data_IF_460726871595
#
_entry.id   IF_460726871595
#
_cell.length_a   1.000
_cell.length_b   1.000
_cell.length_c   1.000
_cell.angle_alpha   90.00
_cell.angle_beta   90.00
_cell.angle_gamma   90.00
#
_symmetry.space_group_name_H-M   'P 1'
#
loop_
_entity.id
_entity.type
_entity.pdbx_description
1 polymer ?
#
# COMPACT_ATOMS: atom_id res chain seq x y z
N UNK A 1 -16.79 5.73 7.23
CA UNK A 1 -16.15 4.86 6.18
C UNK A 1 -14.47 4.28 6.41
N UNK A 2 -14.39 3.52 5.85
CA UNK A 2 -13.36 2.40 6.16
C UNK A 2 -12.53 2.39 4.95
N UNK A 3 -11.45 2.01 5.32
CA UNK A 3 -10.23 2.21 4.64
C UNK A 3 -9.36 0.59 4.90
N UNK A 4 -8.86 -0.07 3.75
CA UNK A 4 -8.13 -1.15 3.76
C UNK A 4 -6.42 -1.70 3.35
N UNK A 5 -5.90 -1.20 3.59
CA UNK A 5 -4.77 -1.48 3.20
C UNK A 5 -4.21 -2.79 2.89
N UNK A 6 -4.09 -3.58 2.00
CA UNK A 6 -4.04 -4.53 1.50
C UNK A 6 -2.36 -4.82 0.59
N UNK A 7 -1.63 -5.25 1.20
CA UNK A 7 0.09 -5.87 0.84
C UNK A 7 0.09 -7.04 1.06
N UNK A 8 1.03 -7.42 -0.40
CA UNK A 8 1.21 -8.92 -0.77
C UNK A 8 3.09 -8.62 -0.82
N UNK A 9 3.99 -8.72 0.01
CA UNK A 9 5.32 -8.95 -0.50
C UNK A 9 6.23 -10.09 -0.70
N UNK A 10 5.74 -10.59 -1.66
CA UNK A 10 6.48 -11.64 -2.32
C UNK A 10 8.13 -11.45 -2.49
N UNK A 11 8.96 -12.57 -2.99
CA UNK A 11 10.38 -12.93 -2.87
C UNK A 11 10.95 -11.94 -4.33
N UNK A 12 9.96 -11.78 -5.20
CA UNK A 12 10.38 -10.86 -6.61
C UNK A 12 9.56 -9.40 -6.59
N UNK A 13 8.51 -9.12 -5.71
CA UNK A 13 8.02 -8.18 -5.63
C UNK A 13 7.05 -7.92 -5.06
N UNK A 14 6.94 -6.31 -4.65
CA UNK A 14 5.87 -6.62 -3.32
C UNK A 14 4.61 -5.28 -4.21
N UNK A 15 3.39 -5.83 -3.95
CA UNK A 15 2.37 -5.79 -4.46
C UNK A 15 1.53 -4.65 -3.12
N UNK A 16 0.61 -3.87 -3.05
CA UNK A 16 -0.17 -3.11 -2.82
C UNK A 16 -1.48 -2.63 -2.81
N UNK A 17 -2.92 -2.29 -2.45
CA UNK A 17 -3.87 -1.77 -2.40
C UNK A 17 -4.56 -0.73 -1.77
N UNK A 18 -5.10 0.16 -1.83
CA UNK A 18 -5.67 0.60 -1.17
C UNK A 18 -7.35 0.96 -1.29
N UNK A 19 -8.08 -0.10 -0.62
CA UNK A 19 -9.55 0.12 -0.78
C UNK A 19 -10.72 1.14 -0.08
N UNK A 20 -11.41 1.82 -0.59
CA UNK A 20 -12.56 2.88 0.26
C UNK A 20 -13.57 2.05 -0.25
N UNK A 21 -14.31 1.00 1.06
CA UNK A 21 -15.57 0.80 0.85
C UNK A 21 -15.62 -0.31 0.04
N UNK A 22 -14.54 -1.28 -0.25
CA UNK A 22 -13.99 -2.16 -1.11
C UNK A 22 -14.20 -2.06 -2.58
N UNK A 23 -14.05 -0.44 -2.51
CA UNK A 23 -13.32 -0.61 -4.41
C UNK A 23 -12.00 -0.34 -4.09
N UNK A 24 -11.21 -0.25 -5.02
CA UNK A 24 -9.84 -0.42 -5.38
C UNK A 24 -9.72 1.82 -5.75
N UNK A 25 -9.05 2.14 -4.86
CA UNK A 25 -8.98 3.63 -5.15
C UNK A 25 -7.15 3.50 -5.71
N UNK A 26 -6.35 2.78 -5.21
CA UNK A 26 -5.06 2.78 -5.59
C UNK A 26 -4.04 1.86 -5.86
N UNK A 27 -3.04 1.83 -6.09
CA UNK A 27 -2.09 0.01 -6.62
C UNK A 27 -0.72 0.64 -6.74
N UNK A 28 -0.36 -0.24 -5.90
CA UNK A 28 1.29 0.07 -5.64
C UNK A 28 2.25 -1.34 -5.94
N UNK A 29 3.25 -1.01 -6.65
CA UNK A 29 4.10 -2.88 -7.34
C UNK A 29 5.40 -1.89 -7.15
N UNK A 30 6.36 -2.49 -6.53
CA UNK A 30 7.83 -2.27 -6.93
C UNK A 30 8.36 -3.63 -6.50
N UNK A 31 10.14 -3.73 -7.17
CA UNK A 31 10.77 -5.00 -6.75
C UNK A 31 10.97 -4.96 -5.23
N UNK A 32 10.50 -6.24 -4.43
CA UNK A 32 10.91 -6.61 -3.62
C UNK A 32 12.27 -6.01 -2.97
N UNK A 33 12.84 -5.05 -1.73
CA UNK A 33 13.80 -4.52 -1.36
C UNK A 33 14.46 -5.72 -0.07
N UNK A 34 15.70 -6.10 0.18
CA UNK A 34 16.29 -6.91 0.44
C UNK A 34 15.51 -7.65 1.92
N UNK A 35 14.92 -6.03 2.30
CA UNK A 35 14.32 -6.10 3.89
C UNK A 35 13.00 -5.82 3.49
N UNK A 36 12.24 -6.97 4.11
CA UNK A 36 10.31 -7.17 3.70
C UNK A 36 9.90 -5.47 4.04
N UNK A 37 10.15 -5.33 5.57
CA UNK A 37 9.72 -4.32 6.28
C UNK A 37 9.97 -2.82 5.53
N UNK A 38 10.86 -2.88 4.71
CA UNK A 38 11.14 -1.43 3.46
C UNK A 38 10.17 -1.41 2.69
N UNK A 39 9.50 -2.71 1.88
CA UNK A 39 8.95 -2.74 1.08
C UNK A 39 7.39 -2.38 1.68
N UNK A 40 6.94 -2.61 2.82
CA UNK A 40 6.41 -2.30 3.11
C UNK A 40 5.79 -0.63 3.70
N UNK A 41 6.98 0.15 3.90
CA UNK A 41 7.15 1.49 4.09
C UNK A 41 6.66 1.91 3.11
N UNK A 42 7.95 1.31 1.93
CA UNK A 42 7.84 1.90 0.30
C UNK A 42 6.07 1.97 -0.39
N UNK A 43 5.00 0.69 -0.06
CA UNK A 43 3.84 0.93 -0.20
C UNK A 43 2.79 2.00 0.46
N UNK A 44 3.43 2.01 2.36
CA UNK A 44 2.50 2.85 2.61
C UNK A 44 2.49 4.46 1.95
N UNK A 45 3.70 5.06 1.56
CA UNK A 45 3.54 6.52 1.00
C UNK A 45 2.61 6.84 -0.55
N UNK A 46 2.69 5.33 -1.42
CA UNK A 46 1.98 5.85 -2.66
C UNK A 46 0.21 5.56 -2.73
N UNK A 47 0.16 4.52 -1.05
CA UNK A 47 -1.04 4.04 -0.93
C UNK A 47 -2.27 5.20 -0.46
N UNK A 48 -1.40 5.48 1.10
CA UNK A 48 -2.25 6.27 2.04
C UNK A 48 -1.34 7.54 2.34
N UNK A 49 -0.86 8.69 1.17
CA UNK A 49 -0.41 9.52 1.30
C UNK A 49 -1.27 10.57 2.32
N UNK A 50 -2.40 10.74 1.66
CA UNK A 50 -3.74 11.62 2.38
C UNK A 50 -4.44 10.96 3.81
N UNK A 51 -4.11 9.76 4.17
CA UNK A 51 -4.46 8.88 5.21
C UNK A 51 -3.75 9.55 6.51
N UNK A 52 -2.58 10.20 6.71
CA UNK A 52 -2.86 10.62 7.79
C UNK A 52 -3.38 11.86 7.80
N UNK A 53 -3.82 12.64 6.77
CA UNK A 53 -4.21 14.05 7.26
C UNK A 53 -5.69 14.16 7.12
N UNK A 54 -6.38 13.15 6.93
CA UNK A 54 -7.67 13.11 7.28
C UNK A 54 -8.55 13.91 5.75
N UNK A 55 -7.97 14.08 4.67
CA UNK A 55 -8.43 14.50 3.35
C UNK A 55 -8.78 13.54 2.29
N UNK A 56 -9.85 13.06 2.45
CA UNK A 56 -10.76 11.64 2.37
C UNK A 56 -11.99 11.65 1.31
#
# INVERSE_FOLDING_TARGET
MTFTVGIDSGSTATKGILLKEGVIQRRFLCPTPFRPADAINEAWQPLAPDLASGHF
#
